data_IF_530605391811
#
_entry.id   IF_530605391811
#
_cell.length_a   1.000
_cell.length_b   1.000
_cell.length_c   1.000
_cell.angle_alpha   90.00
_cell.angle_beta   90.00
_cell.angle_gamma   90.00
#
_symmetry.space_group_name_H-M   'P 1'
#
loop_
_entity.id
_entity.type
_entity.pdbx_description
1 polymer ?
#
# COMPACT_ATOMS: atom_id res chain seq x y z
N UNK A 1 -2.26 -8.73 39.39
CA UNK A 1 -1.08 -9.21 38.48
C UNK A 1 -1.55 -9.84 36.98
N UNK A 2 -2.80 -10.74 37.53
CA UNK A 2 -3.45 -11.18 36.26
C UNK A 2 -4.14 -10.34 35.94
N UNK A 3 -4.46 -9.49 35.80
CA UNK A 3 -5.58 -8.03 35.36
C UNK A 3 -4.34 -7.50 33.80
N UNK A 4 -2.88 -7.14 35.18
CA UNK A 4 -1.56 -6.42 33.98
C UNK A 4 -1.59 -7.38 32.84
N UNK A 5 -1.41 -8.44 33.06
CA UNK A 5 -1.30 -9.47 31.73
C UNK A 5 -2.65 -9.42 30.34
N UNK A 6 -3.81 -9.32 31.20
CA UNK A 6 -4.91 -9.43 30.50
C UNK A 6 -4.94 -8.31 29.65
N UNK A 7 -4.94 -7.00 30.41
CA UNK A 7 -4.63 -5.63 29.39
C UNK A 7 -3.57 -5.60 28.82
N UNK A 8 -2.08 -5.90 29.04
CA UNK A 8 -1.07 -6.16 27.94
C UNK A 8 -1.13 -7.05 26.86
N UNK A 9 -2.28 -8.18 27.09
CA UNK A 9 -2.66 -8.96 25.83
C UNK A 9 -3.25 -8.48 24.52
N UNK A 10 -4.69 -7.43 25.37
CA UNK A 10 -5.23 -6.76 25.11
C UNK A 10 -4.35 -5.38 23.35
N UNK A 11 -3.79 -5.13 24.47
CA UNK A 11 -2.81 -4.17 23.81
C UNK A 11 -1.98 -4.48 22.76
N UNK A 12 -1.26 -6.25 22.85
CA UNK A 12 -0.87 -6.63 21.98
C UNK A 12 -1.32 -6.89 20.23
N UNK A 13 -2.48 -7.30 21.07
CA UNK A 13 -3.25 -8.01 19.83
C UNK A 13 -3.93 -6.67 19.39
N UNK A 14 -4.28 -5.62 19.86
CA UNK A 14 -4.63 -4.11 19.21
C UNK A 14 -3.50 -4.05 18.32
N UNK A 15 -2.41 -3.85 18.40
CA UNK A 15 -0.94 -3.11 17.89
C UNK A 15 -0.83 -4.13 16.39
N UNK A 16 -1.48 -5.64 16.81
CA UNK A 16 -0.68 -6.54 15.87
C UNK A 16 -1.98 -6.35 14.56
N UNK A 17 -3.35 -6.41 15.03
CA UNK A 17 -4.28 -6.06 14.19
C UNK A 17 -4.37 -4.58 13.25
N UNK A 18 -3.52 -3.44 13.95
CA UNK A 18 -3.51 -2.64 13.43
C UNK A 18 -2.01 -2.42 12.18
N UNK A 19 -1.11 -3.48 12.68
CA UNK A 19 0.03 -3.38 11.98
C UNK A 19 -0.59 -4.48 10.43
N UNK A 20 -1.50 -5.55 10.81
CA UNK A 20 -2.07 -6.13 9.40
C UNK A 20 -2.37 -5.41 8.70
N UNK A 21 -3.35 -4.75 8.83
CA UNK A 21 -3.94 -3.40 8.23
C UNK A 21 -3.31 -2.34 7.47
N UNK A 22 -2.17 -2.04 8.16
CA UNK A 22 -1.22 -1.51 7.81
C UNK A 22 -0.36 -2.40 6.20
N UNK A 23 0.07 -3.05 6.65
CA UNK A 23 0.53 -4.14 5.73
C UNK A 23 -0.01 -4.46 4.54
N UNK A 24 -1.59 -5.08 5.05
CA UNK A 24 -2.36 -5.02 3.77
C UNK A 24 -2.70 -3.71 3.10
N UNK A 25 -2.58 -2.75 3.53
CA UNK A 25 -3.19 -1.83 3.14
C UNK A 25 -1.83 -1.33 1.97
N UNK A 26 -0.36 -0.93 2.28
CA UNK A 26 0.57 -0.89 2.01
C UNK A 26 1.06 -1.84 0.27
N UNK A 27 0.29 -3.77 0.41
CA UNK A 27 0.82 -5.12 0.06
C UNK A 27 -0.39 -4.13 -1.35
N UNK A 28 -1.42 -4.25 -1.11
CA UNK A 28 -2.67 -3.65 -1.87
C UNK A 28 -2.72 -2.67 -2.60
N UNK A 29 -2.08 -1.53 -2.26
CA UNK A 29 -2.16 -0.15 -2.90
C UNK A 29 -0.56 -0.96 -4.02
N UNK A 30 -0.92 -0.40 -5.12
CA UNK A 30 -0.13 -0.65 -6.60
C UNK A 30 0.23 0.73 -6.52
N UNK A 31 -0.37 1.91 -6.20
CA UNK A 31 0.17 3.21 -6.00
C UNK A 31 0.97 3.74 -5.30
N UNK A 32 2.13 3.29 -5.18
CA UNK A 32 3.34 3.39 -4.75
C UNK A 32 4.30 3.43 -5.72
N UNK A 33 3.74 3.20 -7.02
CA UNK A 33 4.43 3.91 -8.05
C UNK A 33 4.28 5.22 -8.11
N UNK A 34 4.71 6.02 -6.93
CA UNK A 34 4.82 7.57 -7.49
C UNK A 34 6.06 7.26 -8.59
N UNK A 35 5.88 6.26 -9.13
CA UNK A 35 7.37 6.51 -10.63
C UNK A 35 7.07 7.78 -11.10
N UNK A 36 7.33 8.88 -10.75
CA UNK A 36 7.28 10.13 -11.43
C UNK A 36 7.93 9.68 -12.86
N UNK A 37 7.11 9.79 -13.53
CA UNK A 37 6.77 9.87 -15.28
C UNK A 37 7.22 10.92 -15.78
N UNK A 38 7.70 11.33 -17.18
CA UNK A 38 7.95 12.41 -17.91
C UNK A 38 6.53 12.10 -19.27
N UNK A 39 7.22 11.06 -19.79
CA UNK A 39 6.61 10.15 -20.89
C UNK A 39 6.01 8.72 -20.66
N UNK A 40 5.06 8.22 -21.46
CA UNK A 40 4.22 7.05 -20.99
C UNK A 40 4.98 5.79 -20.75
N UNK A 41 6.31 6.32 -21.84
CA UNK A 41 6.91 5.27 -22.25
C UNK A 41 8.07 4.67 -20.57
N UNK A 42 8.08 6.18 -19.21
CA UNK A 42 8.58 5.80 -18.03
C UNK A 42 7.59 4.83 -16.81
N UNK A 43 6.81 4.59 -17.30
CA UNK A 43 6.03 3.79 -17.06
C UNK A 43 6.20 1.81 -16.85
N UNK A 44 6.12 0.99 -15.85
CA UNK A 44 6.31 0.03 -16.18
C UNK A 44 4.53 -0.32 -17.00
N UNK A 45 4.94 -1.05 -18.18
CA UNK A 45 4.16 -1.79 -18.48
C UNK A 45 3.91 -3.18 -18.19
N UNK A 46 2.93 -3.09 -16.80
CA UNK A 46 2.29 -4.57 -16.23
C UNK A 46 1.22 -4.61 -17.30
N UNK A 47 1.47 -5.83 -17.70
CA UNK A 47 0.90 -6.70 -18.68
C UNK A 47 0.00 -6.19 -19.85
N UNK A 48 -1.31 -6.71 -19.37
CA UNK A 48 -2.50 -5.64 -20.38
C UNK A 48 -3.17 -4.81 -19.82
N UNK A 49 -2.31 -3.84 -19.01
CA UNK A 49 -2.89 -3.05 -18.41
C UNK A 49 -2.02 -1.73 -19.39
N UNK A 50 -3.19 -0.94 -19.63
CA UNK A 50 -2.26 0.32 -20.31
C UNK A 50 -2.20 1.32 -19.06
N UNK A 51 -0.65 1.72 -18.90
CA UNK A 51 -0.46 2.52 -18.33
C UNK A 51 -0.12 3.73 -18.53
N UNK A 52 -0.22 4.84 -18.08
CA UNK A 52 0.06 6.07 -18.90
C UNK A 52 0.86 7.45 -18.10
N UNK A 53 1.18 8.05 -18.53
CA UNK A 53 1.71 9.07 -17.73
C UNK A 53 0.62 10.66 -17.43
N UNK A 54 0.18 10.77 -16.55
CA UNK A 54 -0.64 11.93 -16.36
C UNK A 54 -0.31 12.57 -15.09
N UNK A 55 -0.24 14.00 -15.24
CA UNK A 55 0.39 15.01 -14.19
C UNK A 55 1.44 14.54 -13.51
N UNK A 56 2.60 13.82 -14.04
CA UNK A 56 3.71 13.10 -13.52
C UNK A 56 3.65 12.11 -12.91
N UNK A 57 2.54 11.48 -12.96
CA UNK A 57 2.40 9.70 -12.31
C UNK A 57 1.82 9.18 -13.10
N UNK A 58 2.46 7.54 -13.19
CA UNK A 58 1.97 6.78 -13.77
C UNK A 58 0.49 6.27 -13.25
N UNK A 59 -0.77 6.30 -14.20
CA UNK A 59 -2.29 6.00 -13.46
C UNK A 59 -2.03 4.49 -14.94
N UNK A 60 -3.34 4.25 -14.20
CA UNK A 60 -3.88 3.27 -15.51
C UNK A 60 -5.21 3.83 -16.24
N UNK A 61 -4.58 3.89 -17.30
CA UNK A 61 -5.59 4.67 -18.34
C UNK A 61 -7.13 3.42 -18.78
N UNK A 62 -8.04 3.74 -18.52
CA UNK A 62 -9.19 3.27 -18.67
C UNK A 62 -9.16 3.45 -20.00
#
# INVERSE_FOLDING_TARGET
>A
MAETLKSVYLLILFISLFLVIIVSHSVTSPWVLKQHCVTDKDCPQMGKIKIRCRNGECVQGF
#
